data_IF_869268692027
#
_entry.id   IF_869268692027
#
_cell.length_a   1.000
_cell.length_b   1.000
_cell.length_c   1.000
_cell.angle_alpha   90.00
_cell.angle_beta   90.00
_cell.angle_gamma   90.00
#
_symmetry.space_group_name_H-M   'P 1'
#
loop_
_entity.id
_entity.type
_entity.pdbx_description
1 polymer ?
#
# COMPACT_ATOMS: atom_id res chain seq x y z
N UNK A 1 14.35 17.57 -3.25
CA UNK A 1 13.10 16.07 -2.56
C UNK A 1 11.83 16.90 -3.81
N UNK A 2 11.14 15.61 -3.98
CA UNK A 2 10.33 16.28 -4.66
C UNK A 2 8.46 15.71 -4.10
N UNK A 3 8.38 16.65 -3.01
CA UNK A 3 7.05 16.38 -2.32
C UNK A 3 6.19 16.55 -3.30
N UNK A 4 5.88 16.66 -4.96
CA UNK A 4 5.04 16.27 -6.12
C UNK A 4 5.71 15.64 -7.16
N UNK A 5 5.20 14.96 -8.05
CA UNK A 5 5.58 14.20 -9.14
C UNK A 5 5.84 15.84 -9.82
N UNK A 6 4.84 16.32 -10.09
CA UNK A 6 5.45 17.79 -10.77
C UNK A 6 6.68 18.55 -10.20
N UNK A 7 6.85 17.99 -9.22
CA UNK A 7 8.32 18.71 -8.80
C UNK A 7 9.92 18.05 -9.44
N UNK A 8 9.46 17.24 -9.61
CA UNK A 8 10.66 16.29 -10.56
C UNK A 8 10.68 16.21 -11.81
N UNK A 9 9.28 16.77 -12.10
CA UNK A 9 9.19 16.40 -13.62
C UNK A 9 9.77 17.39 -14.29
N UNK A 10 9.57 19.13 -13.31
CA UNK A 10 9.75 20.36 -13.45
C UNK A 10 11.25 20.22 -13.33
N UNK A 11 12.09 20.07 -12.63
CA UNK A 11 13.41 19.75 -12.15
C UNK A 11 14.16 19.30 -13.61
N UNK A 12 13.69 17.94 -14.39
CA UNK A 12 14.35 17.28 -15.02
C UNK A 12 13.77 17.81 -16.52
N UNK A 13 12.72 18.00 -16.86
CA UNK A 13 12.46 18.45 -18.33
C UNK A 13 12.53 20.02 -18.27
N UNK A 14 12.48 21.01 -16.88
CA UNK A 14 12.38 22.33 -17.17
C UNK A 14 10.87 22.94 -17.65
N UNK A 15 9.96 21.98 -17.10
CA UNK A 15 8.88 22.43 -17.37
C UNK A 15 8.04 23.32 -16.40
N UNK A 16 6.74 23.75 -16.39
CA UNK A 16 5.85 24.17 -14.81
C UNK A 16 5.01 24.17 -14.63
N UNK A 17 4.97 22.78 -14.93
CA UNK A 17 3.57 22.11 -14.61
C UNK A 17 3.21 22.17 -13.23
N UNK A 18 2.17 22.07 -13.07
CA UNK A 18 1.34 22.12 -11.45
C UNK A 18 0.67 20.70 -11.22
N UNK A 19 0.95 19.51 -10.84
CA UNK A 19 0.51 18.62 -10.73
C UNK A 19 -0.25 18.13 -9.41
N UNK A 20 -1.28 17.83 -8.77
CA UNK A 20 -1.29 18.01 -7.43
C UNK A 20 -1.07 15.93 -6.84
N UNK A 21 -0.19 15.97 -7.55
CA UNK A 21 0.01 14.61 -7.19
C UNK A 21 1.53 14.30 -6.13
N UNK A 22 1.25 14.02 -5.12
CA UNK A 22 2.34 13.74 -3.88
C UNK A 22 2.72 12.54 -4.40
N UNK A 23 4.14 12.80 -3.96
CA UNK A 23 5.14 11.60 -4.52
C UNK A 23 4.67 10.26 -3.54
N UNK A 24 4.59 10.71 -2.69
CA UNK A 24 4.44 9.12 -1.43
C UNK A 24 2.73 9.04 -2.37
N UNK A 25 1.93 9.37 -2.32
CA UNK A 25 0.43 8.71 -2.43
C UNK A 25 0.76 7.95 -4.04
N UNK A 26 1.41 8.55 -5.21
CA UNK A 26 2.17 7.93 -6.27
C UNK A 26 2.19 6.39 -6.12
N UNK A 27 3.67 6.39 -5.30
CA UNK A 27 4.57 5.22 -5.02
C UNK A 27 3.71 4.35 -4.24
N UNK A 28 3.15 4.64 -3.15
CA UNK A 28 1.76 3.87 -2.47
C UNK A 28 1.16 3.43 -3.66
N UNK A 29 0.50 4.08 -4.77
CA UNK A 29 -0.66 3.76 -5.83
C UNK A 29 0.67 2.33 -6.17
N UNK A 30 1.51 2.54 -6.87
CA UNK A 30 2.53 2.00 -7.81
C UNK A 30 2.64 0.86 -6.54
N UNK A 31 2.60 0.82 -5.45
CA UNK A 31 3.01 -0.19 -4.62
C UNK A 31 2.26 -1.56 -4.64
N UNK A 32 0.93 -1.19 -4.75
CA UNK A 32 -0.43 -1.83 -4.90
C UNK A 32 -0.47 -2.58 -6.38
N UNK A 33 -0.11 -1.88 -6.99
CA UNK A 33 -0.53 -1.92 -8.96
C UNK A 33 0.66 -3.05 -8.97
N UNK A 34 2.13 -2.62 -8.28
CA UNK A 34 3.25 -3.88 -8.44
C UNK A 34 2.79 -4.58 -7.95
N UNK A 35 2.14 -5.14 -6.53
CA UNK A 35 1.94 -6.27 -5.57
C UNK A 35 1.05 -6.70 -6.23
N UNK A 36 -0.16 -6.35 -6.62
CA UNK A 36 -1.61 -6.61 -7.77
C UNK A 36 -0.66 -7.25 -9.07
N UNK A 37 0.38 -7.16 -9.90
CA UNK A 37 0.45 -7.51 -10.97
C UNK A 37 1.44 -9.00 -10.39
N UNK A 38 2.45 -8.45 -9.51
CA UNK A 38 2.77 -9.94 -9.20
C UNK A 38 2.41 -11.03 -8.52
N UNK A 39 0.97 -11.23 -7.44
CA UNK A 39 0.23 -11.98 -6.76
C UNK A 39 -0.16 -12.69 -8.01
N UNK A 40 -1.06 -11.74 -9.44
CA UNK A 40 -1.95 -12.37 -10.17
C UNK A 40 -0.29 -13.03 -11.24
N UNK A 41 0.81 -13.08 -11.12
CA UNK A 41 1.48 -13.90 -11.79
C UNK A 41 2.16 -15.05 -11.23
N UNK A 42 1.83 -15.11 -9.63
CA UNK A 42 2.30 -16.00 -8.68
C UNK A 42 1.11 -16.91 -9.08
N UNK A 43 -0.06 -16.63 -8.58
CA UNK A 43 -1.29 -17.14 -8.61
C UNK A 43 -1.40 -18.02 -9.90
N UNK A 44 -1.01 -17.38 -11.14
CA UNK A 44 -1.26 -18.19 -12.11
C UNK A 44 -0.24 -19.28 -12.16
N UNK A 45 1.02 -19.23 -11.57
CA UNK A 45 1.69 -19.72 -11.41
C UNK A 45 1.63 -21.28 -10.52
N UNK A 46 0.57 -21.22 -9.35
CA UNK A 46 0.35 -21.53 -8.18
C UNK A 46 -0.54 -22.77 -8.76
N UNK A 47 -1.45 -22.04 -9.97
CA UNK A 47 -2.82 -22.88 -10.90
C UNK A 47 -2.08 -23.92 -11.50
N UNK A 48 -1.10 -23.48 -12.24
CA UNK A 48 -0.51 -24.36 -12.80
C UNK A 48 0.26 -25.19 -12.25
N UNK A 49 0.81 -25.19 -10.90
CA UNK A 49 1.47 -26.27 -10.38
C UNK A 49 -0.13 -27.40 -9.64
N UNK A 50 -0.96 -26.90 -9.56
CA UNK A 50 -2.07 -27.63 -9.06
C UNK A 50 -2.26 -27.76 -7.46
N UNK A 51 -1.82 -26.51 -7.23
CA UNK A 51 -2.25 -26.02 -5.95
C UNK A 51 -2.81 -25.15 -5.28
N UNK A 52 -3.56 -24.27 -5.84
CA UNK A 52 -4.51 -23.28 -5.86
C UNK A 52 -5.61 -23.72 -6.86
N UNK A 53 -6.44 -23.83 -6.65
CA UNK A 53 -8.04 -24.43 -7.63
C UNK A 53 -9.04 -23.21 -8.10
N UNK A 54 -9.47 -23.41 -9.42
CA UNK A 54 -10.42 -22.69 -9.96
C UNK A 54 -11.81 -22.86 -9.08
N UNK A 55 -12.48 -22.10 -8.90
CA UNK A 55 -14.47 -21.81 -7.90
C UNK A 55 -15.20 -21.49 -9.11
N UNK A 56 -15.97 -22.60 -8.92
CA UNK A 56 -17.42 -22.66 -9.70
C UNK A 56 -18.21 -21.42 -9.11
N UNK A 57 -18.22 -20.09 -9.53
CA UNK A 57 -19.56 -19.61 -9.44
C UNK A 57 -21.09 -19.62 -9.89
N UNK A 58 -22.02 -19.36 -9.22
CA UNK A 58 -23.32 -18.88 -10.44
C UNK A 58 -23.67 -17.51 -10.44
N UNK A 59 -23.36 -17.15 -11.66
CA UNK A 59 -23.98 -15.50 -11.83
C UNK A 59 -25.25 -16.23 -12.90
N UNK A 60 -25.90 -14.90 -12.34
CA UNK A 60 -26.79 -14.43 -12.84
C UNK A 60 -26.54 -13.37 -13.88
N UNK A 61 -26.50 -14.07 -15.32
CA UNK A 61 -26.42 -13.58 -17.04
C UNK A 61 -27.63 -13.11 -17.38
N UNK A 62 -27.48 -11.76 -17.83
CA UNK A 62 -28.84 -11.04 -18.57
C UNK A 62 -29.99 -10.45 -17.62
N UNK A 63 -29.80 -10.13 -16.42
CA UNK A 63 -30.73 -9.68 -15.98
C UNK A 63 -30.78 -8.20 -16.53
N UNK A 64 -31.93 -8.05 -16.97
CA UNK A 64 -32.74 -6.37 -17.24
C UNK A 64 -31.92 -5.58 -16.37
N UNK A 65 -31.79 -4.17 -16.81
CA UNK A 65 -31.47 -2.99 -15.64
C UNK A 65 -32.52 -3.09 -14.82
N UNK A 66 -32.14 -2.68 -13.31
CA UNK A 66 -33.13 -2.33 -12.52
C UNK A 66 -33.18 -1.29 -12.07
N UNK A 67 -34.23 -0.91 -11.26
CA UNK A 67 -34.93 1.01 -11.16
C UNK A 67 -33.43 1.09 -10.18
N UNK A 68 -32.92 0.26 -9.07
CA UNK A 68 -32.40 0.12 -7.80
C UNK A 68 -31.20 0.46 -8.72
N UNK A 69 -30.49 -0.41 -9.41
CA UNK A 69 -29.38 -0.18 -9.41
C UNK A 69 -29.32 0.69 -10.50
N UNK A 70 -30.01 1.49 -11.67
CA UNK A 70 -29.62 2.46 -12.12
C UNK A 70 -29.85 4.36 -11.31
N UNK A 71 -30.61 4.20 -10.27
CA UNK A 71 -30.64 4.96 -9.07
C UNK A 71 -29.58 4.86 -8.83
N UNK A 72 -28.69 4.08 -8.46
CA UNK A 72 -27.55 4.25 -7.77
C UNK A 72 -26.65 4.31 -8.48
N UNK A 73 -26.11 4.21 -9.77
CA UNK A 73 -25.21 4.48 -10.63
C UNK A 73 -25.00 5.86 -10.87
N UNK A 74 -26.60 6.39 -10.75
CA UNK A 74 -26.73 7.58 -10.86
C UNK A 74 -26.20 8.73 -10.25
N UNK A 75 -26.64 7.92 -8.09
CA UNK A 75 -26.26 9.00 -7.64
C UNK A 75 -24.81 8.44 -7.56
N UNK A 76 -23.80 7.81 -7.91
CA UNK A 76 -22.33 7.55 -7.23
C UNK A 76 -22.38 8.61 -8.44
N UNK A 77 -22.21 7.93 -9.93
CA UNK A 77 -21.76 9.16 -10.88
C UNK A 77 -22.45 10.34 -10.47
N UNK A 78 -23.39 10.92 -10.10
CA UNK A 78 -23.57 12.44 -9.84
C UNK A 78 -22.28 12.75 -8.85
N UNK A 79 -22.22 12.24 -8.08
CA UNK A 79 -20.94 12.57 -6.58
C UNK A 79 -19.58 12.80 -7.30
N UNK A 80 -19.09 11.57 -8.37
CA UNK A 80 -18.36 11.45 -8.71
C UNK A 80 -17.66 12.55 -10.10
N UNK A 81 -18.74 12.62 -10.58
CA UNK A 81 -18.85 14.01 -11.96
C UNK A 81 -18.85 15.38 -11.23
N UNK A 82 -20.04 15.46 -9.66
CA UNK A 82 -19.20 16.68 -9.20
C UNK A 82 -18.01 17.13 -8.80
N UNK A 83 -17.59 16.43 -8.07
CA UNK A 83 -16.16 16.32 -7.62
C UNK A 83 -14.93 16.39 -8.79
N UNK A 84 -14.70 15.33 -9.89
CA UNK A 84 -13.86 15.45 -11.45
C UNK A 84 -14.10 16.41 -11.99
N UNK A 85 -15.34 17.04 -12.34
CA UNK A 85 -15.85 18.49 -13.10
C UNK A 85 -15.47 19.79 -12.73
N UNK A 86 -15.87 19.38 -10.91
CA UNK A 86 -15.13 20.56 -10.42
C UNK A 86 -13.65 20.69 -10.13
N UNK A 87 -12.95 19.61 -9.98
CA UNK A 87 -11.44 19.73 -9.93
C UNK A 87 -11.25 20.50 -11.06
N UNK A 88 -11.58 20.27 -12.45
CA UNK A 88 -11.31 21.29 -13.81
C UNK A 88 -11.31 22.43 -13.33
N UNK A 89 -12.56 22.84 -13.03
CA UNK A 89 -12.95 24.53 -12.95
C UNK A 89 -11.97 25.13 -11.92
N UNK A 90 -12.24 24.38 -10.47
CA UNK A 90 -11.35 24.66 -9.23
C UNK A 90 -9.68 24.27 -9.23
N UNK A 91 -9.65 24.40 -10.10
CA UNK A 91 -8.07 23.58 -10.38
C UNK A 91 -7.05 24.13 -9.10
N UNK A 92 -6.67 25.67 -8.61
CA UNK A 92 -5.90 26.18 -8.25
C UNK A 92 -6.45 25.78 -6.74
N UNK A 93 -7.76 25.64 -6.21
CA UNK A 93 -8.47 24.98 -4.97
C UNK A 93 -7.88 23.54 -4.49
N UNK A 94 -8.55 22.63 -5.48
CA UNK A 94 -7.58 21.94 -5.42
C UNK A 94 -6.10 21.16 -5.56
N UNK A 95 -5.41 22.03 -5.92
CA UNK A 95 -3.83 22.40 -5.87
C UNK A 95 -3.21 22.50 -4.47
N UNK A 96 -3.83 23.87 -4.20
CA UNK A 96 -3.66 24.07 -2.73
C UNK A 96 -3.89 23.30 -1.81
N UNK A 97 -4.64 22.46 -1.72
CA UNK A 97 -5.65 21.49 -0.58
C UNK A 97 -6.02 20.52 -1.09
N UNK A 98 -5.63 19.64 -1.75
CA UNK A 98 -6.51 18.36 -2.34
C UNK A 98 -7.70 17.76 -1.27
N UNK A 99 -7.27 17.58 0.03
CA UNK A 99 -8.13 16.52 1.12
C UNK A 99 -8.91 18.11 1.24
N UNK A 100 -9.05 18.98 1.43
CA UNK A 100 -9.57 20.00 1.57
C UNK A 100 -11.27 20.03 0.57
N UNK A 101 -10.49 19.91 -0.35
CA UNK A 101 -11.60 20.28 -1.34
C UNK A 101 -11.73 19.00 -1.72
N UNK A 102 -11.85 17.75 -1.79
CA UNK A 102 -12.80 16.45 -1.63
C UNK A 102 -13.50 16.61 -0.54
N UNK A 103 -13.22 17.19 0.52
CA UNK A 103 -14.40 16.87 1.90
C UNK A 103 -15.33 18.28 1.69
N UNK A 104 -15.17 19.60 0.40
CA UNK A 104 -15.66 20.70 0.87
C UNK A 104 -17.08 20.59 -0.25
N UNK A 105 -17.96 21.60 0.05
CA UNK A 105 -19.03 21.85 -1.25
C UNK A 105 -18.63 22.22 -2.32
N UNK A 106 -17.83 22.35 -2.86
CA UNK A 106 -17.19 23.07 -3.75
C UNK A 106 -16.77 21.80 -4.82
N UNK A 107 -17.52 22.28 -5.93
CA UNK A 107 -18.15 21.21 -7.44
C UNK A 107 -18.65 22.01 -8.54
N UNK A 108 -19.01 21.02 -9.31
CA UNK A 108 -19.89 21.62 -10.77
C UNK A 108 -21.11 20.55 -10.40
N UNK A 109 -21.94 20.86 -10.34
CA UNK A 109 -23.29 20.16 -10.53
C UNK A 109 -23.73 19.90 -11.89
N UNK A 110 -23.45 21.07 -12.65
CA UNK A 110 -23.55 20.51 -14.08
C UNK A 110 -23.08 19.67 -14.57
N UNK A 111 -21.73 19.67 -14.32
CA UNK A 111 -20.38 18.63 -14.81
C UNK A 111 -21.19 17.13 -13.85
N UNK A 112 -21.14 16.53 -12.95
CA UNK A 112 -22.09 15.63 -12.17
C UNK A 112 -23.41 15.23 -12.88
N UNK A 113 -24.12 16.23 -13.07
CA UNK A 113 -25.38 15.21 -14.02
C UNK A 113 -25.29 14.91 -15.10
N UNK A 114 -24.46 15.52 -16.12
CA UNK A 114 -24.20 14.84 -17.17
C UNK A 114 -23.34 13.77 -17.31
N UNK A 115 -22.18 13.80 -16.49
CA UNK A 115 -21.90 12.28 -16.73
C UNK A 115 -22.61 11.57 -15.91
N UNK A 116 -23.40 11.71 -14.85
CA UNK A 116 -24.38 11.06 -14.21
C UNK A 116 -25.63 9.96 -15.08
N UNK A 117 -26.14 11.67 -16.15
CA UNK A 117 -26.57 10.81 -17.07
C UNK A 117 -26.04 9.99 -18.47
N UNK A 118 -25.15 10.44 -18.33
CA UNK A 118 -24.33 9.89 -19.68
C UNK A 118 -24.11 8.32 -19.02
N UNK A 119 -23.61 7.71 -17.76
CA UNK A 119 -23.47 6.94 -17.61
C UNK A 119 -24.34 5.89 -17.07
N UNK A 120 -25.68 6.37 -16.47
CA UNK A 120 -26.61 5.77 -16.52
C UNK A 120 -26.97 5.20 -17.39
N UNK A 121 -27.09 6.38 -18.55
CA UNK A 121 -27.71 5.71 -19.83
C UNK A 121 -26.96 4.41 -20.86
N UNK A 122 -25.75 4.52 -20.16
CA UNK A 122 -24.57 3.88 -20.96
C UNK A 122 -24.57 2.20 -20.19
N UNK A 123 -25.01 2.60 -19.02
CA UNK A 123 -24.97 1.42 -18.50
C UNK A 123 -26.31 0.55 -18.65
N UNK A 124 -27.66 1.57 -18.84
CA UNK A 124 -28.74 0.85 -18.96
C UNK A 124 -28.79 0.07 -20.87
N UNK A 125 -28.45 1.23 -21.61
CA UNK A 125 -27.88 0.76 -22.78
C UNK A 125 -27.19 -1.01 -22.51
N UNK A 126 -26.37 -0.83 -22.00
CA UNK A 126 -25.11 -2.43 -21.50
C UNK A 126 -26.30 -3.19 -21.81
N UNK A 127 -27.21 -3.29 -20.44
CA UNK A 127 -27.56 -4.01 -20.32
C UNK A 127 -28.95 -4.42 -20.52
N UNK A 128 -29.28 -3.57 -21.64
CA UNK A 128 -30.47 -3.84 -22.50
C UNK A 128 -30.04 -4.42 -23.58
N UNK A 129 -28.70 -4.42 -23.91
CA UNK A 129 -28.20 -5.19 -25.43
C UNK A 129 -28.17 -6.47 -24.64
N UNK A 130 -27.44 -7.23 -23.39
CA UNK A 130 -27.37 -8.20 -22.70
C UNK A 130 -28.72 -9.04 -22.19
N UNK A 131 -30.01 -8.12 -21.94
CA UNK A 131 -31.26 -8.58 -21.18
C UNK A 131 -31.07 -9.83 -22.16
N UNK A 132 -31.10 -10.82 -21.13
CA UNK A 132 -31.96 -12.28 -21.69
C UNK A 132 -33.44 -12.50 -20.58
N UNK A 133 -34.42 -12.96 -22.05
CA UNK A 133 -35.02 -13.30 -21.03
C UNK A 133 -35.87 -14.69 -21.61
N UNK A 134 -35.86 -15.99 -20.12
CA UNK A 134 -35.35 -15.50 -19.11
C UNK A 134 -34.14 -15.03 -18.47
N UNK A 135 -33.70 -14.76 -17.50
CA UNK A 135 -32.03 -14.31 -17.42
C UNK A 135 -31.38 -16.00 -17.13
N UNK A 136 -30.29 -16.30 -17.65
CA UNK A 136 -29.35 -17.47 -17.15
C UNK A 136 -28.58 -17.43 -16.27
N UNK A 137 -28.74 -18.72 -15.17
CA UNK A 137 -27.80 -19.16 -14.10
C UNK A 137 -26.87 -19.85 -14.97
N UNK A 138 -25.79 -19.46 -15.20
CA UNK A 138 -24.28 -19.43 -15.60
C UNK A 138 -23.66 -19.75 -14.69
N UNK A 139 -23.25 -21.06 -14.64
CA UNK A 139 -21.76 -21.73 -13.55
C UNK A 139 -20.60 -21.00 -14.35
N UNK A 140 -19.86 -19.75 -13.91
CA UNK A 140 -18.96 -19.76 -14.49
C UNK A 140 -17.60 -19.81 -13.52
N UNK A 141 -16.61 -20.39 -14.18
CA UNK A 141 -15.58 -20.82 -13.32
C UNK A 141 -14.75 -19.51 -13.47
N UNK A 142 -14.21 -19.57 -12.11
CA UNK A 142 -13.39 -18.37 -11.31
C UNK A 142 -12.31 -18.85 -11.46
N UNK A 143 -11.24 -18.15 -11.98
CA UNK A 143 -9.63 -18.64 -11.51
C UNK A 143 -9.05 -17.41 -10.94
N UNK A 144 -8.18 -18.28 -10.53
CA UNK A 144 -7.46 -18.01 -8.67
C UNK A 144 -6.77 -16.37 -8.79
N UNK A 145 -5.84 -16.62 -10.64
CA UNK A 145 -5.52 -15.29 -10.91
C UNK A 145 -6.51 -14.25 -10.57
N UNK A 146 -7.80 -14.35 -11.67
CA UNK A 146 -8.53 -13.43 -12.09
C UNK A 146 -9.42 -12.58 -10.71
N UNK A 147 -8.96 -13.28 -9.14
CA UNK A 147 -9.44 -13.45 -7.95
C UNK A 147 -8.25 -11.53 -7.31
N UNK A 148 -7.30 -11.63 -8.31
CA UNK A 148 -6.03 -10.90 -7.60
C UNK A 148 -6.69 -9.51 -7.28
N UNK A 149 -7.70 -8.79 -7.51
CA UNK A 149 -7.92 -7.55 -7.78
C UNK A 149 -8.81 -7.64 -6.47
N UNK A 150 -9.55 -8.42 -6.17
CA UNK A 150 -10.62 -8.72 -5.12
C UNK A 150 -9.57 -9.30 -4.25
N UNK A 151 -8.48 -9.61 -4.31
CA UNK A 151 -7.70 -9.62 -3.13
C UNK A 151 -7.04 -8.63 -2.25
N UNK A 152 -6.63 -7.52 -3.64
CA UNK A 152 -5.93 -6.30 -3.38
C UNK A 152 -6.95 -5.52 -2.36
N UNK A 153 -8.37 -5.08 -3.43
CA UNK A 153 -9.36 -4.42 -2.89
C UNK A 153 -9.37 -4.95 -1.35
N UNK A 154 -9.81 -6.06 -0.79
CA UNK A 154 -10.14 -6.60 0.58
C UNK A 154 -8.82 -6.58 1.73
N UNK A 155 -7.47 -6.48 0.92
CA UNK A 155 -6.06 -5.89 1.96
C UNK A 155 -6.32 -4.32 2.00
N UNK A 156 -6.78 -3.52 1.02
CA UNK A 156 -6.74 -2.42 1.00
C UNK A 156 -7.78 -1.51 1.92
N UNK A 157 -9.04 -2.43 1.88
CA UNK A 157 -10.68 -1.83 2.63
C UNK A 157 -10.03 -2.46 4.34
N UNK A 158 -10.03 -3.80 4.27
CA UNK A 158 -9.52 -3.69 5.85
C UNK A 158 -8.46 -3.78 6.55
N UNK A 159 -7.08 -3.14 5.50
CA UNK A 159 -6.02 -2.70 6.19
C UNK A 159 -6.18 -1.30 6.46
N UNK A 160 -7.40 -0.59 5.77
CA UNK A 160 -7.85 0.79 6.32
C UNK A 160 -8.86 1.22 7.52
N UNK A 161 -9.94 -0.38 8.00
CA UNK A 161 -10.89 -0.21 8.77
C UNK A 161 -9.71 -0.74 10.08
N UNK A 162 -8.98 -1.96 10.15
CA UNK A 162 -8.11 -2.30 11.11
C UNK A 162 -7.21 -1.30 11.60
N UNK A 163 -6.53 -0.33 10.75
CA UNK A 163 -5.67 0.70 11.19
C UNK A 163 -6.40 1.88 11.66
N UNK A 164 -7.47 2.25 11.17
CA UNK A 164 -9.04 3.47 12.08
C UNK A 164 -9.04 2.71 13.20
N UNK A 165 -9.52 1.21 13.34
CA UNK A 165 -10.47 0.88 14.54
C UNK A 165 -8.82 0.68 15.67
N UNK A 166 -7.64 0.59 15.31
CA UNK A 166 -6.69 0.77 16.68
C UNK A 166 -6.57 1.98 16.70
N UNK A 167 -6.35 2.75 15.65
CA UNK A 167 -5.47 4.33 16.41
C UNK A 167 -6.92 4.62 17.45
N UNK A 168 -8.10 4.08 17.33
CA UNK A 168 -8.77 4.96 18.41
C UNK A 168 -8.72 3.68 19.82
N UNK A 169 -8.73 2.67 19.76
CA UNK A 169 -8.19 2.01 21.21
C UNK A 169 -6.43 2.60 21.07
N UNK A 170 -5.95 2.98 20.78
CA UNK A 170 -4.64 3.86 21.35
C UNK A 170 -5.27 5.04 21.89
N UNK A 171 -5.79 6.05 21.13
CA UNK A 171 -5.82 7.35 21.38
C UNK A 171 -7.56 7.12 22.08
N UNK A 172 -7.64 6.27 23.00
CA UNK A 172 -8.99 6.34 23.57
C UNK A 172 -9.70 7.38 24.03
N UNK A 173 -8.83 8.32 24.58
CA UNK A 173 -9.76 9.66 25.34
C UNK A 173 -9.70 10.66 24.02
N UNK A 174 -9.32 10.68 23.29
CA UNK A 174 -9.63 11.36 22.05
C UNK A 174 -10.52 11.10 21.31
N UNK A 175 -10.66 9.96 21.04
CA UNK A 175 -11.56 9.23 20.70
C UNK A 175 -13.11 9.90 21.25
N UNK A 176 -13.15 9.42 22.70
CA UNK A 176 -14.25 10.09 23.17
C UNK A 176 -14.89 11.34 23.34
N UNK A 177 -13.56 12.11 23.11
CA UNK A 177 -13.91 13.60 22.98
C UNK A 177 -14.33 13.91 22.17
N UNK A 178 -14.18 13.42 20.56
CA UNK A 178 -14.68 13.61 19.23
C UNK A 178 -14.99 12.49 18.07
N UNK A 179 -15.82 11.74 19.02
CA UNK A 179 -16.00 10.31 17.73
C UNK A 179 -16.22 10.44 16.68
N UNK A 180 -17.15 11.15 15.82
CA UNK A 180 -17.61 11.54 14.32
C UNK A 180 -15.91 12.62 13.97
N UNK A 181 -15.63 13.39 14.56
CA UNK A 181 -14.22 14.35 13.43
C UNK A 181 -12.97 12.69 13.86
N UNK A 182 -12.98 12.36 14.97
CA UNK A 182 -11.68 11.29 14.86
C UNK A 182 -12.25 9.68 13.67
N UNK A 183 -13.08 9.37 13.83
CA UNK A 183 -13.80 8.01 12.68
C UNK A 183 -13.23 8.65 11.14
N UNK A 184 -14.02 10.34 10.81
CA UNK A 184 -13.78 10.21 9.55
C UNK A 184 -12.12 11.02 9.51
N UNK A 185 -11.44 11.37 10.23
CA UNK A 185 -10.75 12.24 9.88
C UNK A 185 -9.23 11.18 8.84
N UNK A 186 -8.94 11.83 8.11
CA UNK A 186 -7.88 11.07 7.43
C UNK A 186 -6.52 10.76 7.72
N UNK A 187 -6.15 11.52 9.13
CA UNK A 187 -5.01 11.35 9.72
C UNK A 187 -5.67 10.29 11.05
N UNK A 188 -4.63 9.34 11.92
CA UNK A 188 -4.86 8.32 12.86
C UNK A 188 -5.67 7.37 11.86
N UNK A 189 -3.83 6.50 11.50
CA UNK A 189 -3.68 5.33 11.16
C UNK A 189 -2.54 4.57 12.12
N UNK A 190 -3.34 3.76 12.23
CA UNK A 190 -1.84 2.89 12.97
C UNK A 190 -1.99 1.65 12.59
N UNK A 191 -0.59 1.65 11.82
CA UNK A 191 -0.01 0.13 11.13
C UNK A 191 -0.31 -1.47 11.57
N UNK A 192 0.04 -1.36 12.74
CA UNK A 192 -0.76 -2.90 13.31
C UNK A 192 -1.92 -3.48 12.91
N UNK A 193 -2.83 -2.30 13.67
CA UNK A 193 -4.03 -2.79 13.40
C UNK A 193 -4.66 -2.46 11.77
N UNK A 194 -4.06 -2.38 11.29
CA UNK A 194 -4.26 -1.92 9.65
C UNK A 194 -3.80 -4.11 8.86
N UNK A 195 -2.77 -4.08 9.47
CA UNK A 195 -1.59 -5.43 9.14
C UNK A 195 -2.37 -6.74 9.80
N UNK A 196 -3.43 -6.43 10.81
CA UNK A 196 -3.87 -7.72 11.19
C UNK A 196 -5.04 -8.29 10.79
N UNK A 197 -5.65 -7.20 10.53
CA UNK A 197 -7.20 -7.06 9.93
C UNK A 197 -7.34 -7.45 8.63
N UNK A 198 -6.09 -6.83 8.00
CA UNK A 198 -6.16 -7.07 6.66
C UNK A 198 -5.71 -8.35 5.99
N UNK A 199 -4.56 -9.14 6.73
CA UNK A 199 -4.16 -10.39 6.96
C UNK A 199 -5.56 -11.59 7.09
N UNK A 200 -6.18 -10.80 8.12
CA UNK A 200 -7.62 -12.08 8.50
C UNK A 200 -8.59 -11.80 7.27
N UNK A 201 -8.79 -11.05 6.49
CA UNK A 201 -9.70 -10.48 5.92
C UNK A 201 -8.69 -11.47 4.67
N UNK A 202 -7.73 -11.19 4.10
CA UNK A 202 -7.06 -11.95 2.97
C UNK A 202 -7.31 -13.48 2.92
N UNK A 203 -6.93 -13.58 4.27
CA UNK A 203 -6.89 -15.05 4.43
C UNK A 203 -8.26 -15.82 4.55
N UNK A 204 -9.09 -15.70 5.35
CA UNK A 204 -10.46 -16.10 4.90
C UNK A 204 -11.29 -15.39 3.44
N UNK A 205 -11.31 -14.76 2.81
CA UNK A 205 -11.51 -14.73 1.70
C UNK A 205 -10.44 -15.86 0.66
N UNK A 206 -9.47 -15.74 0.98
CA UNK A 206 -8.40 -16.67 0.40
C UNK A 206 -9.04 -18.46 0.37
N UNK A 207 -9.22 -18.90 1.45
CA UNK A 207 -9.95 -19.94 1.99
C UNK A 207 -11.15 -19.99 1.71
N UNK A 208 -12.34 -19.98 1.58
CA UNK A 208 -13.06 -19.49 0.62
C UNK A 208 -13.30 -19.92 -0.47
N UNK A 209 -12.46 -19.34 -1.17
CA UNK A 209 -12.08 -18.88 -2.50
C UNK A 209 -11.11 -19.81 -3.52
N UNK A 210 -11.18 -21.29 -2.92
CA UNK A 210 -10.17 -22.43 -3.40
C UNK A 210 -8.26 -21.99 -3.47
N UNK A 211 -8.38 -21.06 -2.52
CA UNK A 211 -6.78 -20.61 -2.27
C UNK A 211 -6.24 -20.76 -0.92
N UNK A 212 -5.78 -22.00 -0.41
CA UNK A 212 -5.53 -21.93 0.84
C UNK A 212 -4.43 -20.95 1.51
N UNK A 213 -4.65 -20.57 3.04
CA UNK A 213 -3.93 -19.37 2.96
C UNK A 213 -2.52 -19.51 3.20
N UNK A 214 -2.09 -21.31 3.14
CA UNK A 214 -0.67 -20.94 3.26
C UNK A 214 -0.35 -20.72 2.00
N UNK A 215 -0.95 -20.72 1.00
CA UNK A 215 -0.09 -20.94 -0.77
C UNK A 215 -0.38 -19.42 -0.77
N UNK A 216 -1.63 -18.56 -0.43
CA UNK A 216 -1.63 -16.94 -0.48
C UNK A 216 -0.76 -16.71 0.23
N UNK A 217 -0.34 -16.76 1.35
CA UNK A 217 0.84 -16.59 2.34
C UNK A 217 2.14 -16.33 1.35
N UNK A 218 2.50 -17.40 0.73
CA UNK A 218 3.86 -18.15 -0.29
C UNK A 218 3.75 -16.97 -1.35
N UNK A 219 2.61 -16.65 -1.81
CA UNK A 219 2.31 -16.09 -3.06
C UNK A 219 2.30 -14.45 -3.06
N UNK A 220 1.73 -13.94 -1.64
CA UNK A 220 1.91 -12.72 -1.28
C UNK A 220 3.48 -12.28 -0.79
N UNK A 221 4.32 -12.72 -0.17
CA UNK A 221 5.64 -12.74 0.26
C UNK A 221 6.31 -11.82 -0.50
N UNK A 222 6.54 -12.41 -1.92
CA UNK A 222 7.00 -11.78 -2.64
C UNK A 222 6.44 -10.50 -2.86
N UNK A 223 5.95 -10.44 -3.38
CA UNK A 223 4.98 -9.17 -3.37
C UNK A 223 4.66 -8.15 -2.33
N UNK A 224 4.78 -8.60 -1.10
CA UNK A 224 4.78 -7.53 -0.22
C UNK A 224 5.81 -6.90 0.12
N UNK A 225 7.07 -7.59 0.11
CA UNK A 225 8.10 -7.16 0.20
C UNK A 225 8.68 -6.00 -1.06
N UNK A 226 7.94 -6.46 -2.19
CA UNK A 226 9.08 -5.39 -3.00
C UNK A 226 7.83 -4.12 -2.87
N UNK A 227 6.17 -4.41 -2.56
CA UNK A 227 5.64 -3.24 -2.50
C UNK A 227 5.91 -2.66 -1.33
N UNK A 228 6.53 -2.94 -0.48
CA UNK A 228 6.96 -2.21 0.48
C UNK A 228 8.25 -1.15 0.96
N UNK A 229 9.19 -1.77 -0.61
CA UNK A 229 10.77 -1.60 -1.11
C UNK A 229 10.07 -0.31 -2.09
N UNK A 230 8.69 -0.66 -2.70
CA UNK A 230 7.99 0.71 -3.60
C UNK A 230 7.58 2.01 -2.68
N UNK A 231 7.09 1.90 -1.88
CA UNK A 231 6.54 2.55 -0.38
C UNK A 231 7.76 3.34 -0.32
N UNK A 232 8.94 2.74 0.26
CA UNK A 232 10.12 3.59 0.80
C UNK A 232 10.76 4.39 0.04
N UNK A 233 10.55 4.30 -1.40
CA UNK A 233 10.73 5.48 -2.54
C UNK A 233 9.83 6.45 -1.91
N UNK A 234 8.55 6.07 -1.88
CA UNK A 234 8.03 7.71 -1.95
C UNK A 234 8.67 8.23 -0.59
N UNK A 235 8.86 7.76 0.37
CA UNK A 235 9.21 8.01 1.86
C UNK A 235 10.09 9.03 1.02
N UNK A 236 11.53 8.62 0.86
CA UNK A 236 12.78 9.04 0.48
C UNK A 236 12.63 10.38 -0.26
N UNK A 237 11.61 9.95 -1.52
CA UNK A 237 11.27 11.14 -2.82
C UNK A 237 10.87 12.24 -1.79
N UNK A 238 9.57 12.10 -1.11
CA UNK A 238 9.02 12.95 -0.19
C UNK A 238 10.01 13.99 0.55
N UNK A 239 10.62 12.92 1.18
CA UNK A 239 11.57 13.41 2.74
C UNK A 239 9.92 13.67 3.81
N UNK A 240 9.67 12.45 4.31
CA UNK A 240 8.44 12.86 5.15
C UNK A 240 8.47 12.08 6.76
N UNK A 241 9.98 12.11 7.12
CA UNK A 241 10.29 12.18 8.47
C UNK A 241 11.43 10.69 8.47
N UNK A 242 10.99 9.56 7.63
CA UNK A 242 11.50 8.49 7.35
C UNK A 242 12.61 8.12 7.98
N UNK A 243 13.73 9.61 7.76
CA UNK A 243 15.18 9.04 8.05
C UNK A 243 15.53 9.17 9.63
N UNK A 244 16.82 8.90 8.99
CA UNK A 244 17.60 7.74 10.06
C UNK A 244 18.08 8.87 11.51
N UNK A 245 18.86 8.60 12.06
CA UNK A 245 19.71 9.44 13.05
C UNK A 245 20.81 10.31 12.11
N UNK A 246 21.15 11.41 12.66
CA UNK A 246 22.45 12.10 12.53
C UNK A 246 23.67 11.39 11.99
N UNK A 247 24.28 11.49 10.61
CA UNK A 247 25.72 10.76 10.59
C UNK A 247 26.21 11.69 9.97
N UNK A 248 27.48 11.75 10.93
CA UNK A 248 28.82 12.98 10.48
C UNK A 248 30.00 12.26 10.04
N UNK A 249 29.97 10.86 10.34
CA UNK A 249 30.62 9.91 9.64
C UNK A 249 31.19 9.47 8.09
N UNK A 250 32.32 9.72 7.66
CA UNK A 250 32.91 10.30 6.39
C UNK A 250 32.39 8.73 5.84
N UNK A 251 31.83 8.98 4.51
CA UNK A 251 31.10 7.71 3.68
C UNK A 251 32.78 6.79 3.64
N UNK A 252 32.50 5.49 4.18
CA UNK A 252 33.93 4.26 3.89
C UNK A 252 34.31 4.06 2.19
N UNK A 253 35.63 4.18 2.17
CA UNK A 253 36.03 4.59 1.16
C UNK A 253 35.54 3.10 -0.66
N UNK A 254 35.24 1.98 -0.15
CA UNK A 254 34.84 0.94 -0.75
C UNK A 254 33.01 1.03 -1.35
N UNK A 255 32.41 2.63 -1.06
CA UNK A 255 31.08 2.80 -1.30
C UNK A 255 31.62 4.28 -2.27
N UNK A 256 33.12 4.93 -1.71
CA UNK A 256 33.26 6.41 -2.98
C UNK A 256 32.70 6.50 -4.54
N UNK A 257 32.27 5.25 -5.23
CA UNK A 257 32.02 5.12 -6.52
C UNK A 257 30.30 5.79 -6.45
N UNK A 258 29.82 6.04 -5.03
CA UNK A 258 28.47 5.97 -5.09
C UNK A 258 28.12 7.59 -4.53
N UNK A 259 27.16 8.38 -4.87
CA UNK A 259 26.88 9.87 -4.49
C UNK A 259 27.10 10.16 -3.06
N UNK A 260 27.26 11.20 -2.06
CA UNK A 260 26.99 11.23 -0.75
C UNK A 260 26.04 10.90 -0.31
N UNK A 261 24.82 11.29 -0.86
CA UNK A 261 23.21 11.39 -0.48
C UNK A 261 23.25 9.91 -0.32
N UNK A 262 23.87 9.10 -0.84
CA UNK A 262 23.34 7.49 -0.20
C UNK A 262 24.02 6.98 1.21
N UNK A 263 25.26 7.99 1.62
CA UNK A 263 25.36 7.40 2.82
C UNK A 263 25.06 8.69 3.57
N UNK A 264 25.08 9.96 3.59
CA UNK A 264 24.69 11.28 4.44
C UNK A 264 23.72 11.82 3.66
N UNK A 265 22.61 12.55 3.94
CA UNK A 265 21.77 13.56 2.97
C UNK A 265 21.24 13.97 4.13
N UNK A 266 20.93 15.68 3.97
CA UNK A 266 19.92 16.43 4.51
C UNK A 266 18.76 16.62 4.05
N UNK A 267 18.18 15.67 3.19
CA UNK A 267 16.51 15.97 2.43
C UNK A 267 16.10 17.47 2.21
N UNK A 268 16.92 18.14 1.03
CA UNK A 268 16.23 19.69 0.84
C UNK A 268 14.98 19.42 0.46
N UNK A 269 14.02 20.79 0.73
CA UNK A 269 12.70 20.67 0.52
C UNK A 269 11.85 19.35 0.60
N UNK A 270 11.74 19.05 1.63
CA UNK A 270 11.12 17.73 2.46
C UNK A 270 9.69 17.81 3.23
N UNK A 271 8.79 17.42 2.27
CA UNK A 271 7.50 17.86 2.69
C UNK A 271 7.01 18.41 4.25
N UNK A 272 8.00 17.84 5.20
CA UNK A 272 7.54 18.24 6.94
C UNK A 272 8.01 19.58 6.91
N UNK A 273 8.71 20.51 6.06
CA UNK A 273 9.29 21.61 6.15
C UNK A 273 10.24 21.82 7.55
N UNK A 274 10.98 20.99 7.62
CA UNK A 274 11.74 20.33 8.58
C UNK A 274 13.30 20.39 8.74
N UNK A 275 13.91 21.22 9.91
CA UNK A 275 15.55 21.90 9.54
C UNK A 275 15.52 23.57 9.55
N UNK A 276 16.55 23.81 8.85
CA UNK A 276 16.78 25.17 8.18
C UNK A 276 16.16 25.43 7.19
N UNK A 277 16.05 26.93 6.74
CA UNK A 277 15.71 27.75 5.46
C UNK A 277 16.60 27.42 4.56
N UNK A 278 16.25 26.72 3.43
CA UNK A 278 17.16 26.89 2.53
C UNK A 278 17.42 28.31 1.50
N UNK A 279 18.80 28.98 1.89
CA UNK A 279 18.52 30.47 1.28
C UNK A 279 18.77 30.74 -0.68
N UNK A 280 17.50 31.69 -0.53
CA UNK A 280 17.32 32.05 -1.95
C UNK A 280 16.01 31.45 -2.41
N UNK A 281 15.28 30.75 -1.71
CA UNK A 281 14.48 28.80 -1.87
C UNK A 281 12.97 30.39 -1.46
N UNK A 282 12.18 30.44 -2.71
CA UNK A 282 10.56 30.81 -2.54
C UNK A 282 9.92 29.94 -2.79
N UNK A 283 8.36 29.73 -2.06
CA UNK A 283 7.92 28.86 -2.29
C UNK A 283 7.14 28.09 -0.82
N UNK A 284 6.69 26.61 -1.37
CA UNK A 284 6.87 25.91 0.16
C UNK A 284 7.77 24.87 0.04
N UNK A 285 8.52 23.61 1.12
CA UNK A 285 8.88 23.25 0.98
C UNK A 285 10.71 23.87 0.78
N UNK A 286 10.93 24.94 1.46
CA UNK A 286 12.00 25.71 1.47
C UNK A 286 12.70 25.14 2.71
N UNK A 287 13.04 24.33 3.22
CA UNK A 287 13.81 23.49 4.12
C UNK A 287 14.53 22.49 4.15
N UNK A 288 15.49 21.99 4.53
CA UNK A 288 16.66 21.19 5.08
C UNK A 288 17.01 20.80 6.16
N UNK A 289 17.03 19.17 7.05
CA UNK A 289 17.79 19.20 7.75
C UNK A 289 19.01 20.01 8.44
N UNK A 290 19.03 20.24 8.95
CA UNK A 290 20.49 21.13 9.84
C UNK A 290 21.68 20.34 9.65
N UNK A 291 21.48 19.12 9.80
CA UNK A 291 22.50 17.97 10.57
C UNK A 291 22.36 16.98 8.73
N UNK A 292 23.23 16.56 8.46
CA UNK A 292 22.85 14.83 7.82
C UNK A 292 22.42 13.91 8.52
N UNK A 293 22.19 13.18 8.01
CA UNK A 293 21.43 11.78 8.46
C UNK A 293 21.75 10.84 7.49
N UNK A 294 21.37 9.41 8.01
CA UNK A 294 21.40 8.11 7.16
C UNK A 294 20.16 8.23 6.64
N UNK A 295 20.28 8.07 5.11
CA UNK A 295 18.82 7.96 4.53
C UNK A 295 18.40 6.65 4.87
N UNK A 296 17.51 6.50 5.64
CA UNK A 296 16.91 4.97 5.81
C UNK A 296 16.17 4.58 4.87
N UNK A 297 15.04 5.22 4.53
CA UNK A 297 14.19 4.65 3.21
C UNK A 297 15.02 4.16 2.10
N UNK A 298 16.36 4.83 1.47
CA UNK A 298 17.25 4.62 0.51
C UNK A 298 16.99 2.95 0.89
N UNK A 299 18.02 2.37 2.32
CA UNK A 299 18.32 1.38 2.95
C UNK A 299 17.42 0.46 2.91
N UNK A 300 16.18 0.69 3.00
CA UNK A 300 14.78 -0.14 3.30
C UNK A 300 14.21 -0.51 1.78
N UNK A 301 14.55 0.41 1.10
CA UNK A 301 13.65 0.20 -0.25
C UNK A 301 15.31 -1.05 -0.90
N UNK A 302 16.35 -0.60 -0.82
CA UNK A 302 17.44 -1.46 -1.28
C UNK A 302 17.30 -3.21 -0.24
N UNK A 303 17.53 -2.80 0.90
CA UNK A 303 16.95 -4.19 1.17
C UNK A 303 16.39 -4.97 0.81
N UNK A 304 14.80 -4.19 0.88
CA UNK A 304 13.25 -5.00 0.11
C UNK A 304 13.71 -5.37 -1.27
N UNK A 305 14.24 -4.95 -2.21
CA UNK A 305 14.71 -5.49 -3.56
C UNK A 305 15.05 -6.41 -3.35
N UNK A 306 16.66 -6.64 -2.28
CA UNK A 306 17.05 -7.87 -2.46
C UNK A 306 16.34 -8.78 -1.78
N UNK A 307 15.33 -8.59 -0.46
CA UNK A 307 15.00 -9.59 -0.40
C UNK A 307 13.80 -10.23 -1.19
N UNK A 308 13.04 -9.25 -2.23
CA UNK A 308 12.26 -9.73 -3.08
C UNK A 308 13.05 -10.28 -4.57
N UNK A 309 14.20 -10.11 -4.73
CA UNK A 309 14.87 -11.26 -5.66
C UNK A 309 15.21 -12.34 -4.92
N UNK A 310 15.85 -12.38 -3.61
CA UNK A 310 16.24 -13.67 -3.33
C UNK A 310 14.38 -14.46 -2.94
N UNK A 311 13.70 -14.58 -2.26
CA UNK A 311 12.39 -14.73 -2.25
C UNK A 311 12.08 -15.04 -3.63
N UNK A 312 11.81 -14.35 -4.91
CA UNK A 312 11.10 -14.30 -5.92
C UNK A 312 12.31 -15.56 -6.66
N UNK A 313 13.61 -15.50 -6.63
CA UNK A 313 14.73 -16.56 -7.40
C UNK A 313 14.66 -18.43 -6.09
N UNK A 314 14.02 -18.46 -5.46
CA UNK A 314 13.81 -19.92 -4.76
C UNK A 314 11.95 -20.12 -4.70
N UNK A 315 11.57 -19.10 -4.97
CA UNK A 315 9.98 -19.52 -4.90
C UNK A 315 9.83 -20.60 -5.65
N UNK A 316 10.29 -21.01 -6.51
CA UNK A 316 10.25 -22.23 -7.14
C UNK A 316 10.38 -23.64 -6.55
N UNK A 317 11.53 -23.62 -5.81
CA UNK A 317 12.16 -24.85 -4.75
C UNK A 317 11.36 -25.47 -3.70
N UNK A 318 10.52 -24.39 -3.40
CA UNK A 318 9.50 -25.20 -1.98
C UNK A 318 8.28 -25.68 -2.69
N UNK A 319 8.34 -27.22 -2.62
CA UNK A 319 7.08 -28.15 -2.44
C UNK A 319 5.82 -27.49 -1.43
N UNK A 320 6.45 -27.42 -0.04
CA UNK A 320 5.28 -27.30 1.37
C UNK A 320 5.17 -25.89 1.01
N UNK A 321 3.72 -25.49 1.48
CA UNK A 321 2.80 -24.24 1.67
C UNK A 321 3.82 -24.25 3.25
N UNK A 322 3.81 -22.20 2.87
CA UNK A 322 4.14 -21.56 4.12
C UNK A 322 5.54 -21.20 4.15
N UNK A 323 6.67 -21.91 3.61
CA UNK A 323 7.87 -21.88 3.18
C UNK A 323 8.18 -20.51 3.09
N UNK A 324 8.23 -20.26 2.32
CA UNK A 324 8.34 -19.09 1.30
C UNK A 324 7.97 -18.10 2.36
N UNK A 325 6.68 -18.01 2.59
CA UNK A 325 6.33 -17.01 3.69
C UNK A 325 7.16 -16.69 5.17
N UNK A 326 7.54 -17.73 5.40
CA UNK A 326 8.48 -18.06 7.10
C UNK A 326 9.97 -17.41 6.24
N UNK A 327 10.41 -17.42 5.10
CA UNK A 327 11.42 -17.10 4.80
C UNK A 327 11.49 -16.05 4.84
N UNK A 328 10.49 -15.10 4.34
CA UNK A 328 10.38 -13.86 4.56
C UNK A 328 10.34 -13.17 5.85
N UNK A 329 9.24 -13.62 6.62
CA UNK A 329 9.32 -12.89 7.87
C UNK A 329 10.68 -13.19 8.54
N UNK A 330 11.91 -14.06 8.22
CA UNK A 330 12.45 -14.06 8.88
C UNK A 330 13.70 -12.68 8.37
N UNK A 331 13.83 -12.61 7.27
CA UNK A 331 14.57 -11.66 6.12
C UNK A 331 14.09 -10.68 6.52
N UNK A 332 12.26 -10.41 6.26
CA UNK A 332 11.82 -8.46 6.94
C UNK A 332 12.31 -8.65 8.15
N UNK A 333 12.56 -9.66 9.23
CA UNK A 333 12.91 -9.26 10.98
C UNK A 333 13.98 -9.01 10.82
N UNK A 334 15.19 -9.24 9.94
CA UNK A 334 16.15 -8.97 9.61
C UNK A 334 16.64 -7.50 9.06
N UNK A 335 15.99 -7.18 8.17
CA UNK A 335 16.20 -5.91 7.76
C UNK A 335 15.91 -4.83 8.58
N UNK A 336 14.06 -5.18 9.36
CA UNK A 336 13.79 -4.43 10.32
C UNK A 336 14.66 -4.29 11.50
N UNK A 337 15.45 -4.70 12.12
CA UNK A 337 16.49 -5.14 13.22
C UNK A 337 17.35 -3.70 12.91
N UNK A 338 18.11 -4.60 11.48
CA UNK A 338 19.11 -3.54 11.31
C UNK A 338 18.77 -2.38 10.90
N UNK A 339 18.08 -1.49 10.44
CA UNK A 339 17.40 -0.48 9.88
C UNK A 339 17.12 0.27 11.38
N UNK A 340 16.34 -0.30 11.94
CA UNK A 340 16.09 0.39 13.27
C UNK A 340 17.40 0.40 14.62
N UNK A 341 18.60 0.24 14.03
CA UNK A 341 19.89 0.33 14.78
C UNK A 341 19.57 2.23 14.20
N UNK A 342 19.86 2.44 12.88
CA UNK A 342 19.79 3.84 12.39
C UNK A 342 18.73 4.62 12.18
N UNK A 343 17.47 4.47 13.04
CA UNK A 343 16.35 5.02 12.65
C UNK A 343 16.40 6.18 13.91
N UNK A 344 15.62 7.37 14.47
CA UNK A 344 15.30 8.02 14.88
C UNK A 344 14.06 7.26 15.73
N UNK A 345 14.17 6.65 17.01
CA UNK A 345 12.93 5.89 17.96
C UNK A 345 13.35 6.10 19.17
N UNK A 346 12.15 5.76 20.09
CA UNK A 346 11.77 6.24 21.43
C UNK A 346 12.55 4.58 22.34
N UNK A 347 13.40 5.08 22.71
CA UNK A 347 13.78 3.66 23.73
C UNK A 347 13.19 3.47 24.56
N UNK A 348 12.07 1.88 24.56
CA UNK A 348 11.75 1.59 26.13
C UNK A 348 12.66 0.91 27.18
N UNK A 349 12.95 1.43 28.28
CA UNK A 349 13.25 0.88 28.89
C UNK A 349 12.95 0.22 29.90
N UNK A 350 12.75 -1.28 29.44
CA UNK A 350 11.52 -2.62 30.76
C UNK A 350 12.71 -3.10 31.09
N UNK A 351 12.72 -3.30 32.58
CA UNK A 351 13.64 -4.59 33.15
C UNK A 351 15.24 -4.16 32.69
N UNK A 352 15.85 -3.40 32.41
CA UNK A 352 17.06 -2.40 32.11
C UNK A 352 17.94 -2.98 31.06
N UNK A 353 16.61 -3.44 30.07
CA UNK A 353 16.58 -3.75 28.74
C UNK A 353 16.41 -2.63 27.56
N UNK A 354 17.08 -2.07 27.41
CA UNK A 354 16.93 -0.63 26.21
C UNK A 354 16.86 -1.21 24.77
N UNK A 355 15.63 -1.18 24.41
CA UNK A 355 15.54 -1.64 23.12
C UNK A 355 13.87 -1.27 22.57
N UNK A 356 13.85 -0.83 21.37
CA UNK A 356 12.70 -0.02 20.90
C UNK A 356 11.38 -1.20 20.56
N UNK A 357 10.15 -0.41 20.53
CA UNK A 357 9.36 -1.03 20.12
C UNK A 357 9.48 -2.23 18.94
N UNK A 358 10.42 -1.01 17.60
CA UNK A 358 10.20 -1.94 16.62
C UNK A 358 11.25 -3.61 16.63
N UNK A 359 12.35 -3.25 17.67
CA UNK A 359 13.58 -3.82 17.53
C UNK A 359 12.78 -5.22 18.03
N UNK A 360 12.14 -4.84 19.25
CA UNK A 360 10.93 -6.23 19.65
C UNK A 360 10.11 -6.48 18.70
N UNK A 361 9.35 -5.78 18.10
CA UNK A 361 8.82 -6.54 16.54
C UNK A 361 9.73 -7.67 15.88
N UNK A 362 10.67 -6.72 15.23
CA UNK A 362 11.60 -7.41 14.18
C UNK A 362 11.96 -8.27 14.93
N UNK A 363 12.20 -8.63 16.64
CA UNK A 363 12.88 -10.32 17.00
C UNK A 363 11.44 -10.78 16.84
N UNK A 364 10.29 -10.70 17.34
CA UNK A 364 9.11 -11.95 17.00
C UNK A 364 8.69 -11.99 15.82
N UNK A 365 8.92 -11.43 14.61
CA UNK A 365 8.71 -11.80 13.10
C UNK A 365 9.40 -12.40 13.29
N UNK A 366 10.56 -12.43 13.36
CA UNK A 366 11.99 -13.69 12.78
C UNK A 366 12.11 -14.39 13.46
N UNK A 367 11.12 -15.11 14.82
CA UNK A 367 10.97 -15.55 16.05
C UNK A 367 10.15 -16.56 15.57
N UNK A 368 8.69 -16.10 14.87
CA UNK A 368 7.55 -17.03 14.32
C UNK A 368 8.26 -16.90 13.21
N UNK A 369 8.65 -16.66 12.32
CA UNK A 369 9.08 -17.10 10.94
C UNK A 369 10.23 -18.46 11.09
N UNK A 370 10.96 -18.20 12.11
CA UNK A 370 12.30 -19.63 12.52
C UNK A 370 11.22 -20.46 12.83
N UNK A 371 10.24 -20.26 14.05
CA UNK A 371 9.43 -21.27 14.39
C UNK A 371 8.46 -22.32 13.61
N UNK A 372 7.44 -21.06 12.43
CA UNK A 372 6.97 -21.41 11.39
C UNK A 372 7.86 -22.32 10.08
N UNK A 373 9.11 -22.25 10.28
CA UNK A 373 10.05 -22.73 8.96
C UNK A 373 10.21 -24.23 10.24
N UNK A 374 10.84 -24.23 10.95
CA UNK A 374 10.90 -25.62 11.63
C UNK A 374 9.75 -26.47 11.77
N UNK A 375 8.53 -25.33 12.01
CA UNK A 375 6.80 -26.44 12.36
C UNK A 375 6.74 -27.16 10.82
N UNK A 376 7.12 -26.49 9.54
CA UNK A 376 6.53 -26.78 8.39
C UNK A 376 8.05 -28.07 7.97
N UNK A 377 9.23 -28.03 8.28
CA UNK A 377 10.26 -29.08 8.19
C UNK A 377 9.80 -30.29 8.94
N UNK A 378 8.84 -30.22 9.85
CA UNK A 378 9.27 -31.17 11.06
C UNK A 378 7.59 -32.00 10.57
N UNK A 379 7.26 -31.83 9.38
CA UNK A 379 5.74 -32.45 9.09
C UNK A 379 6.17 -33.12 8.23
N UNK A 380 6.25 -34.53 8.00
CA UNK A 380 6.13 -36.02 7.06
C UNK A 380 5.21 -35.06 5.57
N UNK A 381 5.97 -34.94 4.36
CA UNK A 381 5.61 -34.70 3.80
C UNK A 381 4.04 -35.58 3.67
N UNK A 382 2.75 -34.58 3.55
CA UNK A 382 1.24 -35.80 2.95
C UNK A 382 1.58 -36.11 1.47
N UNK A 383 1.24 -36.79 1.21
CA UNK A 383 1.27 -37.50 -0.14
C UNK A 383 0.19 -37.02 -0.79
N UNK A 384 0.33 -35.88 -1.96
CA UNK A 384 -0.60 -35.59 -2.88
C UNK A 384 -1.26 -36.58 -3.29
N UNK A 385 -2.29 -36.51 -3.24
CA UNK A 385 -3.41 -37.52 -3.93
C UNK A 385 -3.60 -36.54 -5.43
#
# INVERSE_FOLDING_TARGET
MYPRVSDFINDVFGTHLNLPIQSYGFFLALAFVCGGYLLNKELIRQEKAGHVWSTKRKTLTGQKAGFVEMVSIFVISLLVGFKLTGLVIHYQEFVNNPQAFVFSSTGNWIGGLILASAMTFIQYYLKKQKALDPPLVKEVEVRANEQTWSIVFIAVIFGIIGAKIFHQFENWNDFVADPLGSLFSFSGLTFYGGLIVATFGVGYYGENHGIPWKRMADSIAPSLILAYGIGRIGCQVAGDGDWGIVNLDPMPQWLSFLPDWVWAYRYPHNILNEGIRIEGCTGAHCFQLAQPVFPTPLYETTMSLLIFLILWSIRKRFKTAGMLFAIYLMLNGIERFLIEQIRVNNVLDFLGIKATQAEVIATLIFGLGLGFLIYLLAQKPKPTI
#
